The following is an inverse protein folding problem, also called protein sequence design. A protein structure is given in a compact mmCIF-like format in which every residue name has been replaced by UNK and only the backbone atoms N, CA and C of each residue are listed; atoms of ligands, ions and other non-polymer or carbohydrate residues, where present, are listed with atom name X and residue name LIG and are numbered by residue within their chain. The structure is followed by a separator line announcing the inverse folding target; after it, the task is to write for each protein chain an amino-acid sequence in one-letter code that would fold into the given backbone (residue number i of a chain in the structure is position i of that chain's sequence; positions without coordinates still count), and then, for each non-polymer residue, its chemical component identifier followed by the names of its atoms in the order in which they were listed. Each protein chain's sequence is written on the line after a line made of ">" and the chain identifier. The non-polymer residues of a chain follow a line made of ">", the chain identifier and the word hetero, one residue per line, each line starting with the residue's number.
data_IF_560225742001
#
_entry.id   IF_560225742001
#
_cell.length_a   1.000
_cell.length_b   1.000
_cell.length_c   1.000
_cell.angle_alpha   90.00
_cell.angle_beta   90.00
_cell.angle_gamma   90.00
#
_symmetry.space_group_name_H-M   'P 1'
#
loop_
_entity.id
_entity.type
_entity.pdbx_description
1 polymer ?
#
# COMPACT_ATOMS: atom_id res chain seq x y z
N UNK A 1 -18.13 17.35 31.33
CA UNK A 1 -16.82 17.31 30.94
C UNK A 1 -16.74 16.87 29.65
N UNK A 2 -16.40 17.86 28.67
CA UNK A 2 -15.69 17.41 27.33
C UNK A 2 -14.79 16.60 27.11
N UNK A 3 -14.98 15.34 27.22
CA UNK A 3 -14.27 14.34 26.91
C UNK A 3 -13.47 14.54 25.37
N UNK A 4 -12.13 15.54 25.65
CA UNK A 4 -10.97 15.16 24.63
C UNK A 4 -11.20 14.19 23.89
N UNK A 5 -11.58 14.04 23.02
CA UNK A 5 -11.48 12.79 21.82
C UNK A 5 -9.98 12.57 21.79
N UNK A 6 -9.73 11.52 22.18
CA UNK A 6 -8.06 10.86 21.80
C UNK A 6 -8.45 10.58 20.31
N UNK A 7 -7.25 10.89 19.34
CA UNK A 7 -7.39 10.93 17.88
C UNK A 7 -7.06 9.08 17.97
N UNK A 8 -8.06 8.85 17.11
CA UNK A 8 -7.89 7.58 16.38
C UNK A 8 -6.90 6.89 15.86
N UNK A 9 -6.74 5.71 15.88
CA UNK A 9 -5.74 5.40 15.12
C UNK A 9 -5.52 5.46 13.73
N UNK A 10 -6.59 5.50 12.86
CA UNK A 10 -6.26 6.12 11.79
C UNK A 10 -5.56 7.74 11.81
N UNK A 11 -6.20 8.17 12.40
CA UNK A 11 -5.84 9.99 12.50
C UNK A 11 -3.94 9.42 12.75
N UNK A 12 -3.81 9.10 13.87
CA UNK A 12 -2.32 8.55 14.11
C UNK A 12 -1.45 7.93 12.76
N UNK A 13 -1.75 7.25 12.54
CA UNK A 13 -1.45 6.39 11.25
C UNK A 13 -1.33 7.32 10.25
N UNK A 14 -1.81 8.25 9.73
CA UNK A 14 -2.39 9.14 8.96
C UNK A 14 -1.52 10.18 8.83
N UNK A 15 -1.18 10.75 10.33
CA UNK A 15 -0.29 11.81 10.51
C UNK A 15 1.47 11.10 10.59
N UNK A 16 1.28 9.58 11.12
CA UNK A 16 2.65 9.18 10.45
C UNK A 16 3.10 9.56 9.00
N UNK A 17 2.21 8.98 8.16
CA UNK A 17 2.50 8.72 6.92
C UNK A 17 2.71 10.21 6.45
N UNK A 18 1.86 11.29 6.96
CA UNK A 18 2.24 12.59 6.33
C UNK A 18 3.92 12.82 7.20
N UNK A 19 4.00 12.62 8.37
CA UNK A 19 5.18 12.78 9.12
C UNK A 19 6.50 12.55 8.05
N UNK A 20 6.30 11.40 7.70
CA UNK A 20 7.03 10.05 6.58
C UNK A 20 7.60 11.40 5.57
N UNK A 21 6.18 11.52 4.98
CA UNK A 21 6.78 12.56 3.56
C UNK A 21 7.30 13.78 3.98
N UNK A 22 7.31 14.08 4.70
CA UNK A 22 7.23 15.41 5.61
C UNK A 22 9.04 15.59 5.81
N UNK A 23 9.92 14.26 6.17
CA UNK A 23 11.15 14.12 6.62
C UNK A 23 12.04 13.72 5.35
N UNK A 24 11.19 12.70 4.13
CA UNK A 24 11.85 12.94 3.17
C UNK A 24 11.99 13.52 1.98
N UNK A 25 10.93 15.01 2.03
CA UNK A 25 10.71 15.87 1.83
C UNK A 25 12.13 16.96 2.04
N UNK A 26 12.25 17.02 3.23
CA UNK A 26 13.59 17.56 3.95
C UNK A 26 14.83 16.92 3.85
N UNK A 27 15.17 16.01 4.03
CA UNK A 27 16.21 15.28 3.61
C UNK A 27 16.40 15.31 2.24
N UNK A 28 15.82 15.07 1.04
CA UNK A 28 16.11 15.76 -0.69
C UNK A 28 16.27 16.92 -0.60
N UNK A 29 15.63 17.99 0.13
CA UNK A 29 16.23 19.29 -0.11
C UNK A 29 17.71 19.61 0.53
N UNK A 30 18.20 18.94 1.20
CA UNK A 30 19.61 19.13 1.99
C UNK A 30 20.73 18.91 0.78
N UNK A 31 20.53 18.41 -0.34
CA UNK A 31 21.97 18.54 -1.45
C UNK A 31 22.09 17.15 -2.05
N UNK A 32 22.89 17.28 -3.21
CA UNK A 32 23.94 15.80 -3.52
C UNK A 32 24.00 14.89 -2.38
N UNK A 33 22.53 13.26 -2.19
CA UNK A 33 23.39 12.42 -1.38
C UNK A 33 23.96 11.32 -2.77
N UNK A 34 24.05 10.14 -1.90
CA UNK A 34 24.63 9.07 -3.11
C UNK A 34 23.60 8.35 -3.42
N UNK A 35 23.47 8.07 -4.57
CA UNK A 35 22.33 7.56 -5.20
C UNK A 35 21.93 6.52 -4.40
N UNK A 36 23.23 5.32 -3.70
CA UNK A 36 22.64 4.29 -3.17
C UNK A 36 22.04 4.32 -1.64
N UNK A 37 21.94 5.86 -1.38
CA UNK A 37 21.75 6.38 -0.33
C UNK A 37 19.96 7.07 -0.61
N UNK A 38 19.69 7.45 -1.79
CA UNK A 38 18.21 7.70 -2.51
C UNK A 38 17.50 6.83 -3.01
N UNK A 39 18.25 5.96 -3.35
CA UNK A 39 17.71 4.50 -3.77
C UNK A 39 17.43 3.43 -2.20
N UNK A 40 17.75 3.49 -1.28
CA UNK A 40 17.46 3.01 -0.18
C UNK A 40 16.12 3.33 0.91
N UNK A 41 16.12 5.13 0.78
CA UNK A 41 15.32 5.99 1.40
C UNK A 41 13.87 5.57 0.29
N UNK A 42 14.14 5.91 -1.05
CA UNK A 42 12.81 5.19 -1.89
C UNK A 42 12.18 4.02 -1.70
N UNK A 43 13.32 2.93 -1.56
CA UNK A 43 12.19 1.69 -1.28
C UNK A 43 11.71 1.56 0.28
N UNK A 44 13.36 2.30 1.47
CA UNK A 44 12.54 1.67 2.12
C UNK A 44 11.19 3.04 2.62
N UNK A 45 10.89 3.60 2.00
CA UNK A 45 9.93 4.70 1.92
C UNK A 45 8.71 3.97 1.30
N UNK A 46 8.54 3.79 0.67
CA UNK A 46 7.55 2.88 0.07
C UNK A 46 7.34 1.74 1.16
N UNK A 47 7.96 1.01 1.46
CA UNK A 47 7.65 -0.36 1.86
C UNK A 47 7.06 0.21 3.07
N UNK A 48 7.42 0.99 4.23
CA UNK A 48 6.84 1.83 4.85
C UNK A 48 5.13 2.55 4.71
N UNK A 49 5.26 3.16 3.74
CA UNK A 49 3.95 3.74 3.43
C UNK A 49 2.88 2.74 3.16
N UNK A 50 3.30 1.72 2.49
CA UNK A 50 2.21 0.44 1.93
C UNK A 50 2.21 0.00 3.51
N UNK A 51 2.89 -0.13 4.45
CA UNK A 51 2.30 -0.83 5.50
C UNK A 51 1.64 0.12 6.40
N UNK A 52 1.90 1.57 6.54
CA UNK A 52 1.45 2.44 7.35
C UNK A 52 -0.40 2.38 6.84
N UNK A 53 -0.03 2.23 5.32
CA UNK A 53 -1.96 2.51 4.53
C UNK A 53 -2.16 1.01 4.78
N UNK A 54 -1.53 -0.01 4.75
CA UNK A 54 -2.44 -1.22 5.13
C UNK A 54 -3.49 -1.52 6.26
N UNK A 55 -2.09 -0.50 6.95
CA UNK A 55 -2.89 -0.30 8.50
C UNK A 55 -4.17 0.63 8.68
N UNK A 56 -3.89 1.44 8.48
CA UNK A 56 -4.97 2.83 8.20
C UNK A 56 -6.35 2.21 7.38
N UNK A 57 -5.79 1.13 6.50
CA UNK A 57 -6.96 0.84 5.68
C UNK A 57 -7.96 0.14 6.48
N UNK A 58 -7.25 -0.64 7.68
CA UNK A 58 -8.14 -1.85 8.33
C UNK A 58 -8.82 -1.24 9.44
N UNK A 59 -7.80 0.14 10.10
CA UNK A 59 -9.13 0.44 11.22
C UNK A 59 -9.84 1.20 10.62
N UNK A 60 -9.43 2.01 9.08
CA UNK A 60 -10.97 2.62 7.92
C UNK A 60 -11.92 1.50 8.14
N UNK A 61 -11.69 0.51 7.62
CA UNK A 61 -12.98 -0.76 7.64
C UNK A 61 -13.63 -1.08 9.21
N UNK A 62 -12.56 -0.81 10.14
CA UNK A 62 -13.35 -0.71 11.65
C UNK A 62 -14.37 0.18 11.84
N UNK A 63 -14.15 1.40 11.55
CA UNK A 63 -14.83 2.27 11.43
C UNK A 63 -16.14 2.20 10.38
N UNK A 64 -16.08 1.95 9.35
CA UNK A 64 -17.40 1.60 8.39
C UNK A 64 -18.16 0.55 8.54
N UNK A 65 -17.68 -0.34 9.52
CA UNK A 65 -18.13 -1.71 10.25
C UNK A 65 -19.52 -1.46 11.20
N UNK A 66 -18.94 -0.48 12.18
CA UNK A 66 -19.82 -0.41 12.95
C UNK A 66 -20.86 0.44 12.69
N UNK A 67 -20.71 1.05 11.71
CA UNK A 67 -21.69 2.28 10.77
C UNK A 67 -22.62 1.84 9.90
N UNK A 68 -22.22 0.56 9.89
CA UNK A 68 -23.99 -0.28 8.60
C UNK A 68 -24.03 -0.83 9.37
N UNK A 69 -25.36 -0.98 9.10
CA UNK A 69 -26.62 -1.64 9.66
C UNK A 69 -26.35 -2.68 9.28
N UNK A 70 -26.61 -3.68 10.40
CA UNK A 70 -25.78 -5.19 10.32
C UNK A 70 -26.55 -6.14 9.66
N UNK A 71 -26.41 -6.24 8.42
CA UNK A 71 -26.88 -6.93 7.72
C UNK A 71 -26.03 -7.98 6.88
N UNK A 72 -26.12 -9.18 8.16
CA UNK A 72 -25.50 -10.12 8.38
C UNK A 72 -23.79 -10.45 8.16
N UNK A 73 -23.21 -11.55 8.34
CA UNK A 73 -21.63 -11.81 8.29
C UNK A 73 -21.47 -11.62 6.53
N UNK A 74 -21.76 -11.73 5.63
CA UNK A 74 -21.53 -11.42 3.86
C UNK A 74 -21.58 -10.27 3.78
N UNK A 75 -22.11 -9.26 4.22
CA UNK A 75 -22.03 -7.82 3.70
C UNK A 75 -20.77 -7.39 4.82
N UNK A 76 -20.23 -7.78 6.00
CA UNK A 76 -18.71 -7.48 6.50
C UNK A 76 -17.77 -8.27 5.57
N UNK A 77 -17.88 -8.99 5.09
CA UNK A 77 -16.73 -10.10 4.37
C UNK A 77 -16.93 -9.21 2.56
N UNK A 78 -17.94 -8.68 2.30
CA UNK A 78 -18.00 -8.34 1.20
C UNK A 78 -17.55 -6.79 1.60
N UNK A 79 -17.55 -6.14 2.50
CA UNK A 79 -17.04 -4.74 3.15
C UNK A 79 -15.57 -4.81 2.95
N UNK A 80 -14.93 -5.38 3.83
CA UNK A 80 -13.90 -6.11 3.90
C UNK A 80 -12.78 -6.10 2.31
N UNK A 81 -13.26 -6.79 1.58
CA UNK A 81 -13.08 -7.30 0.24
C UNK A 81 -13.25 -5.68 -0.71
N UNK A 82 -13.94 -5.22 -0.17
CA UNK A 82 -14.46 -3.81 -1.15
C UNK A 82 -13.03 -3.08 -0.95
N UNK A 83 -12.52 -2.94 0.89
CA UNK A 83 -11.63 -1.65 1.27
C UNK A 83 -10.29 -2.42 1.10
N UNK A 84 -10.08 -3.21 1.06
CA UNK A 84 -8.82 -4.57 0.99
C UNK A 84 -8.38 -4.02 -1.11
N UNK A 85 -9.79 -4.28 -2.07
CA UNK A 85 -9.48 -3.63 -3.25
C UNK A 85 -9.22 -2.53 -3.45
N UNK A 86 -9.88 -1.62 -3.04
CA UNK A 86 -9.74 -0.07 -3.16
C UNK A 86 -8.72 0.22 -2.55
N UNK A 87 -7.57 -0.25 -1.99
CA UNK A 87 -6.42 -0.37 -1.23
C UNK A 87 -5.34 -0.40 -2.29
N UNK A 88 -5.45 -1.37 -2.80
CA UNK A 88 -4.77 -2.43 -3.51
C UNK A 88 -4.58 -1.42 -4.99
N UNK A 89 -5.70 -0.89 -5.39
CA UNK A 89 -5.85 -0.83 -6.71
C UNK A 89 -5.71 1.04 -6.24
N UNK A 90 -5.80 1.88 -5.47
CA UNK A 90 -4.69 3.05 -5.13
C UNK A 90 -3.13 2.72 -5.07
N UNK A 91 -2.61 1.93 -4.35
CA UNK A 91 -1.42 1.31 -4.78
C UNK A 91 -0.55 0.92 -6.05
N UNK A 92 -0.98 0.16 -6.80
CA UNK A 92 -1.39 -0.36 -8.14
C UNK A 92 -0.97 1.50 -9.06
N UNK A 93 -2.27 2.36 -8.44
CA UNK A 93 -2.33 3.20 -9.18
C UNK A 93 -0.96 3.98 -8.75
N UNK A 94 -0.49 4.62 -7.96
CA UNK A 94 0.51 5.20 -7.42
C UNK A 94 1.62 4.76 -7.95
N UNK A 95 1.86 3.22 -7.49
CA UNK A 95 3.34 2.53 -8.94
C UNK A 95 3.39 2.95 -9.96
N UNK A 96 2.39 2.71 -10.25
CA UNK A 96 2.27 3.14 -11.85
C UNK A 96 2.90 4.73 -12.05
N UNK A 97 1.92 5.56 -11.81
CA UNK A 97 2.46 7.03 -11.68
C UNK A 97 4.40 7.45 -11.47
N UNK A 98 4.31 6.43 -10.64
CA UNK A 98 5.77 6.31 -10.46
C UNK A 98 6.73 5.68 -11.42
N UNK A 99 6.26 5.12 -11.95
CA UNK A 99 7.06 4.23 -12.86
C UNK A 99 6.58 5.11 -14.19
N UNK A 100 6.06 6.01 -14.51
CA UNK A 100 5.55 7.03 -15.60
C UNK A 100 6.50 8.25 -15.20
N UNK A 101 7.06 8.48 -13.82
CA UNK A 101 7.33 9.63 -13.78
C UNK A 101 8.77 9.65 -13.02
N UNK A 102 9.07 8.37 -12.90
CA UNK A 102 10.64 8.12 -12.33
C UNK A 102 11.21 6.80 -13.06
N UNK A 103 11.96 7.64 -14.07
CA UNK A 103 12.51 6.68 -15.28
C UNK A 103 13.80 5.93 -14.21
N UNK A 104 13.42 4.20 -13.89
CA UNK A 104 14.19 3.43 -13.70
C UNK A 104 14.31 2.22 -14.36
N UNK A 105 15.39 1.60 -14.08
CA UNK A 105 15.56 0.32 -15.39
C UNK A 105 14.31 -0.34 -14.95
N UNK A 106 13.74 -1.19 -15.83
CA UNK A 106 12.81 -2.34 -15.77
C UNK A 106 13.15 -3.53 -14.36
N UNK A 107 14.04 -3.75 -14.66
CA UNK A 107 14.60 -4.76 -12.96
C UNK A 107 14.47 -4.49 -11.50
N UNK A 108 14.21 -2.70 -11.83
CA UNK A 108 14.58 -2.06 -10.37
C UNK A 108 13.02 -2.10 -10.09
N UNK A 109 12.30 -1.50 -11.32
CA UNK A 109 10.70 -1.31 -11.22
C UNK A 109 10.55 -2.88 -10.47
N UNK A 110 10.63 -3.60 -11.00
CA UNK A 110 9.89 -5.00 -10.96
C UNK A 110 9.83 -5.32 -9.41
N UNK A 111 11.32 -5.53 -8.79
CA UNK A 111 11.90 -5.49 -7.44
C UNK A 111 10.82 -4.46 -6.57
N UNK A 112 10.82 -2.94 -6.64
CA UNK A 112 10.23 -2.23 -5.80
C UNK A 112 8.95 -2.64 -5.76
N UNK A 113 8.17 -2.84 -6.91
CA UNK A 113 6.83 -3.13 -7.38
C UNK A 113 6.28 -4.63 -6.20
N UNK A 114 7.41 -4.91 -6.36
CA UNK A 114 6.94 -6.58 -6.19
C UNK A 114 7.08 -6.46 -4.53
N UNK A 115 8.33 -5.73 -4.09
CA UNK A 115 8.21 -5.71 -2.42
C UNK A 115 7.29 -4.98 -2.10
N UNK A 116 6.67 -3.92 -2.46
CA UNK A 116 5.71 -2.82 -2.28
C UNK A 116 4.22 -3.45 -1.72
N UNK A 117 4.14 -4.06 -2.64
CA UNK A 117 2.54 -4.84 -2.48
C UNK A 117 2.48 -6.18 -1.34
N UNK A 118 3.60 -7.03 -0.68
CA UNK A 118 4.01 -7.53 0.36
C UNK A 118 3.34 -7.11 1.87
N UNK A 119 3.51 -6.30 2.36
CA UNK A 119 2.82 -6.09 3.31
C UNK A 119 1.67 -5.47 3.19
N UNK A 120 0.63 -4.81 2.31
CA UNK A 120 -0.60 -4.73 2.13
C UNK A 120 -1.35 -6.14 1.59
N UNK A 121 -0.63 -6.83 0.89
CA UNK A 121 -1.16 -8.42 0.75
C UNK A 121 -1.30 -9.01 2.36
N UNK A 122 -0.06 -9.12 2.85
CA UNK A 122 0.35 -9.53 4.46
C UNK A 122 -0.86 -8.93 5.54
N UNK A 123 -0.98 -7.45 5.39
CA UNK A 123 -2.02 -6.99 6.11
C UNK A 123 -3.12 -7.17 5.95
N UNK A 124 -4.13 -7.31 4.66
CA UNK A 124 -4.89 -7.43 4.31
C UNK A 124 -5.07 -9.15 4.04
N UNK A 125 -4.22 -9.56 4.32
CA UNK A 125 -4.84 -11.54 4.01
C UNK A 125 -4.79 -11.52 5.34
N UNK A 126 -3.76 -11.16 6.41
CA UNK A 126 -4.43 -12.22 7.95
C UNK A 126 -4.51 -11.13 9.11
N UNK A 127 -4.65 -9.92 8.81
CA UNK A 127 -4.78 -8.57 9.91
C UNK A 127 -6.37 -8.33 10.15
N UNK A 128 -7.35 -8.84 10.61
CA UNK A 128 -8.69 -8.41 10.69
C UNK A 128 -9.20 -7.61 12.23
N UNK A 129 -9.94 -6.52 11.45
CA UNK A 129 -10.02 -5.62 12.84
C UNK A 129 -11.67 -6.43 13.82
N UNK A 130 -10.97 -6.17 15.12
CA UNK A 130 -12.13 -7.10 16.24
C UNK A 130 -13.45 -6.10 16.68
N UNK A 131 -13.87 -6.42 17.31
CA UNK A 131 -15.44 -5.86 17.49
C UNK A 131 -14.86 -4.91 18.69
N UNK A 132 -13.66 -4.82 19.31
CA UNK A 132 -13.03 -3.76 20.82
C UNK A 132 -11.94 -2.86 19.79
N UNK A 133 -12.34 -2.61 18.42
CA UNK A 133 -11.70 -1.79 17.83
C UNK A 133 -9.84 -1.82 17.49
N UNK A 134 -9.58 -3.13 17.88
CA UNK A 134 -8.15 -3.58 17.62
C UNK A 134 -7.96 -4.35 16.22
N UNK A 135 -6.70 -4.83 16.79
CA UNK A 135 -6.25 -5.76 15.24
C UNK A 135 -6.17 -6.98 15.82
N UNK A 136 -6.06 -8.07 14.84
CA UNK A 136 -6.37 -9.43 15.33
C UNK A 136 -5.51 -10.38 13.92
N UNK A 137 -4.83 -11.05 14.44
CA UNK A 137 -4.89 -12.36 13.15
C UNK A 137 -5.95 -12.84 12.68
N UNK A 138 -5.91 -12.82 11.66
CA UNK A 138 -7.37 -13.71 11.04
C UNK A 138 -6.45 -15.48 11.52
N UNK A 139 -7.79 -16.54 12.51
CA UNK A 139 -7.35 -18.02 12.58
C UNK A 139 -7.76 -18.28 11.36
N UNK A 140 -6.67 -18.91 11.01
CA UNK A 140 -6.71 -20.18 9.48
C UNK A 140 -8.05 -20.34 9.75
N UNK A 141 -8.96 -20.09 9.83
CA UNK A 141 -9.83 -21.59 9.38
C UNK A 141 -9.69 -22.55 8.60
N UNK A 142 -9.89 -23.66 8.85
CA UNK A 142 -9.49 -24.99 8.58
C UNK A 142 -10.48 -25.48 7.82
N UNK A 143 -10.22 -25.39 6.35
CA UNK A 143 -10.55 -25.86 5.16
C UNK A 143 -10.97 -25.34 4.21
N UNK A 144 -11.01 -23.47 4.00
CA UNK A 144 -10.83 -22.86 2.80
C UNK A 144 -9.86 -22.65 2.02
N UNK A 145 -10.09 -22.86 1.09
CA UNK A 145 -8.72 -22.40 -0.02
C UNK A 145 -8.91 -21.02 -0.14
N UNK A 146 -7.55 -20.12 0.06
CA UNK A 146 -7.50 -19.18 0.61
C UNK A 146 -7.80 -17.97 -0.91
N UNK A 147 -8.99 -17.75 -0.98
CA UNK A 147 -9.63 -17.25 -2.03
C UNK A 147 -9.05 -15.14 -2.32
N UNK A 148 -9.19 -15.02 -1.27
CA UNK A 148 -9.10 -13.30 -0.88
C UNK A 148 -7.13 -13.15 -1.39
N UNK A 149 -6.66 -13.86 -0.78
CA UNK A 149 -4.85 -13.94 -0.96
C UNK A 149 -4.49 -14.08 -1.75
N UNK A 150 -4.86 -15.19 -2.79
CA UNK A 150 -4.98 -15.30 -4.28
C UNK A 150 -5.40 -14.45 -4.98
N UNK A 151 -6.67 -13.91 -4.57
CA UNK A 151 -6.79 -12.70 -5.89
C UNK A 151 -6.05 -11.49 -5.26
N UNK A 152 -5.47 -11.17 -4.19
CA UNK A 152 -4.85 -10.37 -3.88
C UNK A 152 -3.42 -10.17 -4.84
N UNK A 153 -2.53 -11.58 -4.70
CA UNK A 153 -1.62 -11.79 -5.53
C UNK A 153 -1.79 -11.66 -6.89
N UNK A 154 -3.15 -12.05 -7.43
CA UNK A 154 -3.41 -11.86 -9.06
C UNK A 154 -3.14 -10.63 -9.37
N UNK A 155 -3.88 -9.77 -8.76
CA UNK A 155 -4.25 -8.15 -8.85
C UNK A 155 -2.70 -7.72 -8.84
N UNK A 156 -2.35 -7.95 -7.79
CA UNK A 156 -0.56 -7.00 -7.56
C UNK A 156 0.40 -7.55 -8.46
N UNK A 157 0.12 -8.87 -9.21
CA UNK A 157 0.88 -9.89 -10.55
C UNK A 157 0.53 -9.21 -12.01
N UNK A 158 -0.80 -8.74 -12.01
CA UNK A 158 -1.09 -7.35 -12.68
C UNK A 158 -0.21 -6.06 -12.89
N UNK A 159 -0.60 -5.66 -11.44
CA UNK A 159 0.11 -4.22 -11.13
C UNK A 159 2.14 -4.38 -11.52
N UNK A 160 2.29 -5.25 -11.26
CA UNK A 160 3.86 -5.20 -11.48
C UNK A 160 4.10 -5.48 -12.86
N UNK A 161 3.08 -6.21 -13.96
CA UNK A 161 3.73 -6.13 -15.04
C UNK A 161 3.44 -4.74 -15.85
N UNK A 162 2.20 -4.30 -15.72
CA UNK A 162 1.75 -3.01 -15.98
C UNK A 162 3.13 -1.82 -15.48
N UNK A 163 3.45 -1.59 -14.43
CA UNK A 163 4.65 -0.87 -13.98
C UNK A 163 6.03 -1.12 -14.99
N UNK A 164 6.21 -2.40 -15.03
CA UNK A 164 7.23 -2.80 -15.93
C UNK A 164 7.13 -2.58 -17.50
N UNK A 165 6.22 -2.85 -17.70
CA UNK A 165 5.84 -2.35 -19.10
C UNK A 165 5.89 -0.74 -19.49
N UNK A 166 5.53 -0.17 -18.54
CA UNK A 166 5.48 1.93 -18.54
C UNK A 166 7.11 2.06 -18.46
N UNK A 167 7.48 1.31 -17.32
CA UNK A 167 9.20 1.80 -17.25
C UNK A 167 9.79 1.04 -18.40
N UNK A 168 9.67 -0.06 -19.03
CA UNK A 168 10.13 0.03 -20.13
C UNK A 168 10.05 0.80 -21.13
N UNK A 169 8.81 0.96 -21.71
CA UNK A 169 8.83 1.80 -22.47
C UNK A 169 9.23 3.22 -22.67
N UNK A 170 8.75 3.97 -21.15
CA UNK A 170 9.30 5.20 -21.09
C UNK A 170 10.91 5.01 -20.98
N UNK A 171 11.42 4.16 -20.61
CA UNK A 171 12.92 3.95 -20.19
C UNK A 171 13.77 3.86 -22.02
N UNK A 172 13.05 3.03 -22.93
CA UNK A 172 13.57 3.16 -23.99
C UNK A 172 13.43 4.45 -24.79
N UNK A 173 12.24 4.82 -24.93
CA UNK A 173 12.24 5.95 -25.02
C UNK A 173 13.45 7.16 -24.58
N UNK A 174 13.56 7.63 -23.77
CA UNK A 174 14.46 8.30 -22.82
C UNK A 174 16.01 8.12 -23.59
N UNK A 175 16.57 6.64 -23.84
CA UNK A 175 17.45 6.41 -24.56
C UNK A 175 17.09 6.50 -26.22
N UNK A 176 16.24 6.74 -26.64
CA UNK A 176 16.18 6.98 -28.02
C UNK A 176 16.64 8.46 -28.13
N UNK A 177 16.17 9.49 -27.36
CA UNK A 177 16.32 10.76 -27.37
C UNK A 177 17.77 11.18 -27.14
N UNK A 178 18.31 10.20 -26.26
CA UNK A 178 20.03 11.29 -25.77
C UNK A 178 20.63 10.43 -27.02
N UNK A 179 20.31 9.67 -28.27
CA UNK A 179 21.18 9.19 -29.28
C UNK A 179 20.79 9.96 -30.10
N UNK A 180 19.84 10.67 -30.26
CA UNK A 180 19.50 11.78 -31.58
C UNK A 180 20.49 13.17 -31.00
#
# INVERSE_FOLDING_TARGET
>A
GAGVNEPGPDVLLTLASAAQGGVFWWLSGRGVRSIRFSRAMESGGLLLDSFIGALTGRYLFAGFARDLPVVGAQATVLADAYVSLMQLCGEALLLAIRAALIPSRPRRTLVVTALFGVPTILVNSFVVPTAGGGLALRATDSGGFPWLPMNFVIIWGFAIITSVVISRIIYGLRAEVRQA
#
